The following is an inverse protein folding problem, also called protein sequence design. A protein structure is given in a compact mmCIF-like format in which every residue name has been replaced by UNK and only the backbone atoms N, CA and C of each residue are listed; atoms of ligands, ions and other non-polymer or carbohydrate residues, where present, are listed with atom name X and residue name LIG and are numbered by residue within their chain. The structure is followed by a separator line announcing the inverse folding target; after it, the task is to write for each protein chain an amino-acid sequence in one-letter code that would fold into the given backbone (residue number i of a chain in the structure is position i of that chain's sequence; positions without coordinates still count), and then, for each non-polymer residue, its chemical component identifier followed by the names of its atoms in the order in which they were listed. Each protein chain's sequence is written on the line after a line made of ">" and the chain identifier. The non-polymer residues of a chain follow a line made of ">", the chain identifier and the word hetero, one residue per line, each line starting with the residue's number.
data_IF_485761795250
#
_entry.id   IF_485761795250
#
_cell.length_a   1.000
_cell.length_b   1.000
_cell.length_c   1.000
_cell.angle_alpha   90.00
_cell.angle_beta   90.00
_cell.angle_gamma   90.00
#
_symmetry.space_group_name_H-M   'P 1'
#
loop_
_entity.id
_entity.type
_entity.pdbx_description
1 polymer ?
#
# COMPACT_ATOMS: atom_id res chain seq x y z
N UNK A 1 -9.84 10.21 -18.53
CA UNK A 1 -9.13 10.89 -17.20
C UNK A 1 -7.94 10.66 -17.16
N UNK A 2 -7.03 12.05 -17.14
CA UNK A 2 -5.69 11.88 -17.13
C UNK A 2 -5.42 11.68 -15.35
N UNK A 3 -4.55 10.70 -14.74
CA UNK A 3 -3.79 10.47 -13.44
C UNK A 3 -2.99 11.41 -13.62
N UNK A 4 -2.67 12.36 -14.19
CA UNK A 4 -2.05 13.22 -13.69
C UNK A 4 -1.43 14.35 -12.81
N UNK A 5 -3.19 14.87 -12.38
CA UNK A 5 -3.39 15.86 -10.76
C UNK A 5 -4.29 14.53 -9.63
N UNK A 6 -3.94 14.59 -8.80
CA UNK A 6 -4.48 14.18 -7.81
C UNK A 6 -6.06 14.77 -7.89
N UNK A 7 -7.05 13.89 -7.24
CA UNK A 7 -8.27 14.27 -6.97
C UNK A 7 -8.61 15.30 -5.82
N UNK A 8 -9.08 16.40 -5.91
CA UNK A 8 -9.09 16.92 -4.37
C UNK A 8 -9.78 15.97 -3.04
N UNK A 9 -10.05 15.38 -3.34
CA UNK A 9 -10.66 14.06 -1.68
C UNK A 9 -9.60 13.23 -1.88
N UNK A 10 -8.72 12.92 -2.70
CA UNK A 10 -7.40 12.09 -2.68
C UNK A 10 -6.34 12.99 -2.01
N UNK A 11 -6.15 14.25 -2.56
CA UNK A 11 -5.12 14.97 -1.87
C UNK A 11 -5.46 15.71 -0.14
N UNK A 12 -7.00 15.62 0.01
CA UNK A 12 -7.62 16.23 1.20
C UNK A 12 -7.34 14.96 2.34
N UNK A 13 -7.27 13.30 1.53
CA UNK A 13 -7.04 12.40 2.58
C UNK A 13 -5.63 11.99 2.80
N UNK A 14 -4.90 12.30 1.73
CA UNK A 14 -3.35 12.41 1.88
C UNK A 14 -2.72 13.36 3.21
N UNK A 15 -3.21 14.34 3.27
CA UNK A 15 -3.07 15.80 4.19
C UNK A 15 -3.18 15.33 5.57
N UNK A 16 -4.46 14.70 5.37
CA UNK A 16 -4.79 14.09 6.93
C UNK A 16 -4.52 13.17 7.17
N UNK A 17 -4.06 12.36 6.94
CA UNK A 17 -2.79 11.03 6.88
C UNK A 17 -1.55 11.14 7.42
N UNK A 18 -1.35 12.57 6.90
CA UNK A 18 0.32 13.50 6.75
C UNK A 18 0.07 14.02 8.37
N UNK A 19 -0.89 14.50 8.81
CA UNK A 19 -1.29 15.67 9.45
C UNK A 19 -1.25 14.40 10.64
N UNK A 20 -2.09 13.00 10.85
CA UNK A 20 -1.72 12.06 11.69
C UNK A 20 -0.54 11.40 12.16
N UNK A 21 0.09 11.38 11.42
CA UNK A 21 1.44 10.51 11.48
C UNK A 21 2.56 11.65 11.94
N UNK A 22 2.37 13.07 11.92
CA UNK A 22 2.93 13.90 12.71
C UNK A 22 2.63 13.81 13.99
N UNK A 23 1.06 13.66 14.27
CA UNK A 23 0.72 13.61 15.61
C UNK A 23 1.20 12.37 16.34
N UNK A 24 1.45 11.40 15.54
CA UNK A 24 1.52 10.16 15.83
C UNK A 24 3.38 10.22 15.82
N UNK A 25 4.21 10.55 15.58
CA UNK A 25 5.46 10.67 15.55
C UNK A 25 6.45 12.06 14.73
N UNK A 26 6.78 13.03 15.94
CA UNK A 26 6.88 14.32 15.19
C UNK A 26 7.90 13.95 14.05
N UNK A 27 9.02 13.29 14.23
CA UNK A 27 10.14 13.20 14.04
C UNK A 27 9.74 12.38 11.92
N UNK A 28 8.61 12.38 11.80
CA UNK A 28 7.81 11.85 10.94
C UNK A 28 7.08 12.33 9.58
N UNK A 29 7.49 12.49 8.69
CA UNK A 29 6.63 13.05 7.84
C UNK A 29 7.07 12.35 6.17
N UNK A 30 5.77 12.66 5.44
CA UNK A 30 5.93 12.45 4.41
C UNK A 30 6.48 13.78 3.21
N UNK A 31 7.35 12.88 2.66
CA UNK A 31 8.09 14.21 1.39
C UNK A 31 6.96 14.40 0.56
N UNK A 32 6.96 15.92 0.10
CA UNK A 32 6.06 15.92 -1.09
C UNK A 32 6.10 14.88 -2.30
N UNK A 33 7.11 14.57 -2.46
CA UNK A 33 7.31 13.38 -3.82
C UNK A 33 6.15 12.14 -3.22
N UNK A 34 6.61 11.78 -2.01
CA UNK A 34 5.70 10.62 -1.44
C UNK A 34 4.50 10.41 -1.47
N UNK A 35 4.11 11.55 -1.22
CA UNK A 35 2.56 12.24 -1.09
C UNK A 35 1.94 11.98 -2.38
N UNK A 36 2.51 12.63 -3.66
CA UNK A 36 2.19 12.71 -5.28
C UNK A 36 2.18 10.87 -5.27
N UNK A 37 3.04 10.10 -5.24
CA UNK A 37 3.30 9.17 -5.43
C UNK A 37 1.87 8.24 -4.51
N UNK A 38 1.74 8.24 -3.55
CA UNK A 38 0.51 7.86 -2.84
C UNK A 38 -0.78 8.34 -3.06
N UNK A 39 -0.58 9.69 -3.72
CA UNK A 39 -2.16 10.12 -4.44
C UNK A 39 -2.37 9.06 -5.64
N UNK A 40 -1.10 9.22 -6.81
CA UNK A 40 -1.25 8.25 -7.83
C UNK A 40 -1.96 7.02 -7.81
N UNK A 41 -1.53 6.56 -6.65
CA UNK A 41 -1.60 4.73 -6.04
C UNK A 41 -2.69 4.48 -6.02
N UNK A 42 -3.38 5.81 -5.14
CA UNK A 42 -4.85 5.64 -4.23
C UNK A 42 -5.77 6.05 -5.77
N UNK A 43 -5.36 6.82 -6.30
CA UNK A 43 -6.32 7.39 -7.52
C UNK A 43 -6.36 6.08 -8.74
N UNK A 44 -4.77 5.17 -8.89
CA UNK A 44 -4.73 4.12 -10.00
C UNK A 44 -5.74 3.07 -9.46
N UNK A 45 -5.86 2.51 -8.08
CA UNK A 45 -6.31 1.82 -8.03
C UNK A 45 -7.84 1.98 -7.76
N UNK A 46 -8.76 3.09 -7.41
CA UNK A 46 -9.88 3.81 -7.95
C UNK A 46 -10.40 3.72 -8.92
N UNK A 47 -9.49 3.64 -9.87
CA UNK A 47 -9.67 3.42 -11.35
C UNK A 47 -9.34 1.99 -12.27
N UNK A 48 -8.56 1.20 -11.50
CA UNK A 48 -8.55 0.18 -12.42
C UNK A 48 -9.06 -1.04 -10.93
N UNK A 49 -9.49 -0.69 -10.22
CA UNK A 49 -10.26 -1.92 -9.17
C UNK A 49 -9.41 -2.84 -9.18
N UNK A 50 -8.27 -2.51 -9.51
CA UNK A 50 -6.94 -3.86 -8.63
C UNK A 50 -5.54 -3.22 -8.83
N UNK A 51 -5.01 -4.63 -7.89
CA UNK A 51 -3.58 -3.69 -7.53
C UNK A 51 -2.59 -4.79 -8.57
N UNK A 52 -2.23 -3.92 -9.86
CA UNK A 52 -1.42 -4.15 -11.01
C UNK A 52 -1.16 -3.13 -11.40
N UNK A 53 0.48 -3.10 -11.38
CA UNK A 53 1.26 -2.28 -12.31
C UNK A 53 0.97 -2.13 -13.47
N UNK A 54 0.90 -2.90 -14.09
CA UNK A 54 1.21 -2.62 -15.56
C UNK A 54 -0.22 -2.29 -16.41
N UNK A 55 -1.51 -2.42 -14.76
CA UNK A 55 -2.92 -1.35 -15.72
C UNK A 55 -2.63 -0.20 -15.08
N UNK A 56 -1.85 0.22 -14.02
CA UNK A 56 -1.59 1.75 -13.42
C UNK A 56 -0.55 2.30 -14.41
N UNK A 57 0.46 1.50 -15.56
CA UNK A 57 1.19 2.22 -16.37
C UNK A 57 0.60 2.83 -17.51
N UNK A 58 -0.86 2.21 -18.19
CA UNK A 58 -1.36 2.01 -19.35
C UNK A 58 -2.51 3.05 -18.46
N UNK A 59 -3.38 2.89 -17.43
CA UNK A 59 -3.92 4.17 -17.12
C UNK A 59 -3.42 5.92 -17.18
N UNK A 60 -1.96 5.28 -16.81
CA UNK A 60 -1.19 6.85 -16.48
C UNK A 60 -0.70 7.29 -17.92
N UNK A 61 -1.13 6.52 -18.82
CA UNK A 61 -1.05 6.78 -20.39
C UNK A 61 0.50 7.02 -20.27
N UNK A 62 1.36 5.95 -19.74
CA UNK A 62 2.74 6.28 -19.70
C UNK A 62 3.47 6.86 -19.14
N UNK A 63 2.84 8.01 -18.71
CA UNK A 63 3.41 8.75 -17.69
C UNK A 63 4.22 8.09 -15.81
N UNK A 64 3.58 6.94 -16.02
CA UNK A 64 4.36 6.50 -15.23
C UNK A 64 5.09 4.92 -15.26
N UNK A 65 5.91 4.86 -15.67
CA UNK A 65 6.57 3.29 -16.31
C UNK A 65 6.38 2.26 -15.07
N UNK A 66 6.28 0.86 -15.54
CA UNK A 66 6.33 0.11 -14.61
C UNK A 66 7.46 -0.06 -13.19
N UNK A 67 8.52 0.52 -14.29
CA UNK A 67 10.03 0.20 -13.11
C UNK A 67 9.98 1.35 -12.37
N UNK A 68 9.42 2.90 -12.70
CA UNK A 68 9.51 3.90 -11.69
C UNK A 68 8.47 3.21 -10.24
N UNK A 69 6.90 2.98 -10.67
CA UNK A 69 6.08 2.71 -9.99
C UNK A 69 7.13 1.26 -9.05
N UNK A 70 7.53 0.19 -9.03
CA UNK A 70 8.22 -0.35 -8.59
C UNK A 70 9.00 -0.36 -7.88
N UNK A 71 10.09 1.03 -7.91
CA UNK A 71 11.28 1.52 -7.24
C UNK A 71 10.41 2.48 -6.41
N UNK A 72 9.82 3.41 -6.51
CA UNK A 72 8.89 4.45 -5.83
C UNK A 72 8.68 3.08 -4.36
N UNK A 73 7.79 2.00 -4.51
CA UNK A 73 7.26 1.50 -3.96
C UNK A 73 8.31 0.52 -2.72
N UNK A 74 9.67 0.13 -3.55
CA UNK A 74 10.58 -0.22 -2.73
C UNK A 74 11.51 0.24 -1.88
N UNK A 75 11.99 1.90 -2.66
CA UNK A 75 13.31 3.00 -2.37
C UNK A 75 12.81 4.04 -2.00
N UNK A 76 11.14 4.33 -2.02
CA UNK A 76 10.60 5.46 -1.25
C UNK A 76 10.97 6.18 -0.31
N UNK A 77 11.51 4.85 0.56
CA UNK A 77 11.51 4.48 2.33
C UNK A 77 10.19 5.05 3.20
N UNK A 78 9.21 5.06 2.31
CA UNK A 78 8.00 5.56 3.05
C UNK A 78 7.31 4.08 4.13
N UNK A 79 7.01 4.65 5.11
CA UNK A 79 6.84 4.08 6.60
C UNK A 79 5.79 3.48 6.26
N UNK A 80 5.51 2.28 5.90
CA UNK A 80 4.62 1.41 4.95
C UNK A 80 3.35 0.71 6.32
N UNK A 81 4.14 0.14 7.19
CA UNK A 81 3.81 -0.54 8.59
C UNK A 81 3.00 0.90 9.18
N UNK A 82 3.57 1.72 9.25
CA UNK A 82 3.27 3.04 10.09
C UNK A 82 2.01 3.45 9.32
N UNK A 83 2.20 3.55 8.07
CA UNK A 83 0.78 4.15 7.44
C UNK A 83 -0.49 3.35 7.46
N UNK A 84 0.02 2.00 7.09
CA UNK A 84 -1.11 1.19 7.24
C UNK A 84 -1.75 1.30 8.69
N UNK A 85 -1.17 1.23 10.11
CA UNK A 85 -1.78 1.52 11.09
C UNK A 85 -2.72 3.45 11.06
N UNK A 86 -2.12 4.23 10.97
CA UNK A 86 -2.52 5.79 10.62
C UNK A 86 -3.75 5.49 10.07
N UNK A 87 -3.51 5.05 8.86
CA UNK A 87 -4.51 5.08 7.39
C UNK A 87 -6.06 4.42 8.48
N UNK A 88 -5.95 3.30 8.70
CA UNK A 88 -6.81 2.39 9.65
C UNK A 88 -7.57 3.44 10.23
N UNK A 89 -6.59 3.97 11.62
CA UNK A 89 -7.38 5.07 12.71
C UNK A 89 -7.85 5.97 12.24
N UNK A 90 -7.10 6.72 11.19
CA UNK A 90 -7.98 8.21 10.51
C UNK A 90 -9.32 7.81 9.68
N UNK A 91 -9.49 6.42 8.99
CA UNK A 91 -10.77 5.77 8.53
C UNK A 91 -11.67 5.35 9.65
N UNK A 92 -11.46 4.60 10.65
CA UNK A 92 -12.06 4.60 12.08
C UNK A 92 -12.49 5.79 12.14
N UNK A 93 -11.69 6.64 13.04
CA UNK A 93 -12.63 7.83 13.68
C UNK A 93 -12.90 8.78 12.22
N UNK A 94 -12.67 8.67 11.47
CA UNK A 94 -13.85 9.50 10.72
C UNK A 94 -15.48 8.82 10.25
N UNK A 95 -15.58 7.91 10.47
CA UNK A 95 -16.98 6.88 9.98
C UNK A 95 -17.07 6.25 11.02
N UNK A 96 -16.43 7.34 12.60
CA UNK A 96 -17.36 6.95 13.66
C UNK A 96 -17.33 5.35 14.05
N UNK A 97 -16.44 4.63 13.70
CA UNK A 97 -16.38 2.80 13.56
C UNK A 97 -16.31 2.44 15.34
N UNK A 98 -17.34 2.49 15.65
CA UNK A 98 -16.71 1.65 17.72
C UNK A 98 -17.04 0.35 17.27
N UNK A 99 -17.31 -0.10 16.65
CA UNK A 99 -17.10 -1.50 16.96
C UNK A 99 -17.02 -2.26 15.65
N UNK A 100 -17.00 -3.82 15.57
CA UNK A 100 -17.45 -4.79 14.06
C UNK A 100 -16.53 -5.63 13.90
N UNK A 101 -17.02 -7.06 13.40
CA UNK A 101 -16.48 -7.87 13.08
C UNK A 101 -14.92 -7.68 12.15
N UNK A 102 -13.48 -8.27 12.90
CA UNK A 102 -12.67 -8.14 11.47
C UNK A 102 -12.40 -9.70 11.09
N UNK A 103 -13.22 -10.17 9.84
CA UNK A 103 -12.96 -11.31 9.01
C UNK A 103 -10.83 -11.47 8.38
N UNK A 104 -10.24 -12.26 8.67
CA UNK A 104 -9.21 -12.49 8.11
C UNK A 104 -9.19 -13.54 7.19
N UNK A 105 -9.06 -13.30 6.08
CA UNK A 105 -9.12 -14.63 5.20
C UNK A 105 -8.05 -14.75 4.67
N UNK A 106 -7.28 -15.97 4.98
CA UNK A 106 -5.84 -16.04 4.29
C UNK A 106 -5.99 -17.01 3.37
N UNK A 107 -5.84 -16.48 1.77
CA UNK A 107 -5.96 -17.33 0.54
C UNK A 107 -4.60 -17.20 0.09
N UNK A 108 -4.29 -19.22 0.75
CA UNK A 108 -3.34 -19.21 0.28
C UNK A 108 -3.30 -19.55 -1.20
N UNK A 109 -2.90 -18.94 -1.78
CA UNK A 109 -3.02 -19.09 -3.66
C UNK A 109 -1.85 -20.14 -4.21
N UNK A 110 -2.15 -21.37 -4.64
CA UNK A 110 -1.05 -22.30 -4.54
C UNK A 110 -0.46 -21.76 -6.55
N UNK A 111 1.14 -21.64 -5.94
CA UNK A 111 1.73 -20.97 -6.96
C UNK A 111 1.92 -21.84 -8.27
N UNK A 112 1.47 -20.82 -9.74
CA UNK A 112 1.95 -22.25 -10.69
C UNK A 112 3.28 -22.75 -10.91
N UNK A 113 3.05 -23.59 -11.35
CA UNK A 113 4.62 -24.37 -11.91
C UNK A 113 5.66 -23.69 -12.52
N UNK A 114 5.12 -22.49 -13.17
CA UNK A 114 6.22 -21.96 -14.07
C UNK A 114 6.28 -20.37 -13.04
N UNK A 115 6.10 -20.38 -11.63
CA UNK A 115 7.01 -19.61 -10.36
C UNK A 115 7.87 -19.85 -9.69
N UNK A 116 8.74 -20.86 -10.43
CA UNK A 116 9.81 -21.58 -9.91
C UNK A 116 11.20 -20.56 -9.84
N UNK A 117 11.33 -19.32 -10.51
CA UNK A 117 12.23 -18.75 -10.38
C UNK A 117 12.33 -17.30 -9.32
N UNK A 118 11.39 -17.54 -8.55
CA UNK A 118 10.74 -16.27 -7.51
C UNK A 118 10.99 -17.20 -6.44
N UNK A 119 12.02 -17.52 -5.70
CA UNK A 119 12.05 -18.76 -4.58
C UNK A 119 12.16 -17.29 -3.47
N UNK A 120 12.61 -15.88 -3.85
CA UNK A 120 12.87 -15.25 -2.58
C UNK A 120 12.23 -13.46 -2.76
N UNK A 121 11.31 -13.94 -3.87
CA UNK A 121 10.51 -12.36 -3.49
C UNK A 121 8.69 -12.94 -2.60
N UNK A 122 9.58 -13.04 -0.94
CA UNK A 122 8.11 -13.37 -0.60
C UNK A 122 7.28 -12.04 -0.31
N UNK A 123 6.22 -12.06 -0.55
CA UNK A 123 5.56 -10.86 -0.37
C UNK A 123 4.80 -10.33 1.27
N UNK A 124 6.32 -10.12 1.78
CA UNK A 124 6.56 -9.41 3.03
C UNK A 124 6.02 -8.30 3.09
N UNK A 125 4.91 -7.95 2.01
CA UNK A 125 4.50 -6.52 2.12
C UNK A 125 3.96 -6.22 3.16
N UNK A 126 3.34 -6.94 4.46
CA UNK A 126 2.81 -6.94 5.41
C UNK A 126 2.95 -7.39 6.47
N UNK A 127 4.75 -7.32 6.65
CA UNK A 127 5.15 -7.50 7.89
C UNK A 127 4.80 -8.47 8.86
N UNK A 128 3.85 -9.82 8.45
CA UNK A 128 3.63 -10.34 8.90
C UNK A 128 4.02 -12.01 8.47
N UNK A 129 5.42 -11.75 9.43
CA UNK A 129 5.88 -13.31 9.36
C UNK A 129 5.52 -14.15 10.61
N UNK A 130 4.83 -14.94 10.24
CA UNK A 130 3.84 -16.06 11.34
C UNK A 130 5.28 -17.10 11.22
N UNK A 131 6.21 -16.86 12.08
CA UNK A 131 7.02 -18.35 11.95
C UNK A 131 6.47 -19.59 13.03
N UNK A 132 5.34 -20.16 11.93
CA UNK A 132 5.41 -21.48 12.78
C UNK A 132 6.60 -22.23 13.27
N UNK A 133 6.34 -23.32 14.54
CA UNK A 133 7.64 -23.93 14.83
C UNK A 133 7.25 -25.05 14.09
N UNK A 134 8.57 -25.08 14.09
CA UNK A 134 9.33 -26.37 13.24
C UNK A 134 9.06 -27.56 13.99
N UNK A 135 8.19 -28.50 13.62
CA UNK A 135 8.51 -30.21 14.36
C UNK A 135 9.66 -30.27 13.82
N UNK A 136 10.64 -31.12 14.83
CA UNK A 136 11.38 -31.74 14.40
C UNK A 136 11.04 -33.43 14.71
N UNK A 137 10.90 -34.46 13.26
CA UNK A 137 10.86 -35.35 13.47
C UNK A 137 11.67 -36.31 14.80
N UNK A 138 11.68 -37.18 14.58
CA UNK A 138 12.72 -38.12 15.87
C UNK A 138 12.48 -39.14 15.25
#
# INVERSE_FOLDING_TARGET
>A
MFISEPLPFVESFIEEIDRAIKKYDQNLKLMRIQKTWLSFWILAIYLTHTACWAKYERASLGNRSIAAISWMFRRSNIPWGKLSVISTTVIINRFGITGGSLAIDETDKKRSKSSKKTKDSGCDIWGISGAGPRQHPD
#
